data_IF_754027745181
#
_entry.id   IF_754027745181
#
_cell.length_a   1.000
_cell.length_b   1.000
_cell.length_c   1.000
_cell.angle_alpha   90.00
_cell.angle_beta   90.00
_cell.angle_gamma   90.00
#
_symmetry.space_group_name_H-M   'P 1'
#
loop_
_entity.id
_entity.type
_entity.pdbx_description
1 polymer ?
#
# COMPACT_ATOMS: atom_id res chain seq x y z
N UNK A 1 3.15 -15.75 13.49
CA UNK A 1 3.30 -14.88 12.49
C UNK A 1 2.79 -13.65 12.89
N UNK A 2 3.89 -13.09 13.16
CA UNK A 2 4.24 -11.53 13.60
C UNK A 2 3.19 -10.34 12.30
N UNK A 3 2.30 -9.54 12.63
CA UNK A 3 1.60 -9.21 11.98
C UNK A 3 2.64 -7.70 11.72
N UNK A 4 2.60 -7.74 10.01
CA UNK A 4 3.48 -6.75 9.58
C UNK A 4 2.98 -5.41 9.38
N UNK A 5 2.94 -4.79 10.74
CA UNK A 5 1.88 -2.96 11.10
C UNK A 5 1.58 -2.08 10.11
N UNK A 6 2.84 -2.32 9.52
CA UNK A 6 3.21 -0.98 8.09
C UNK A 6 2.59 -1.58 6.72
N UNK A 7 2.66 -2.39 6.99
CA UNK A 7 1.92 -3.29 5.56
C UNK A 7 0.18 -3.51 5.74
N UNK A 8 -0.24 -3.14 6.99
CA UNK A 8 -1.55 -3.53 7.27
C UNK A 8 -2.46 -2.03 7.21
N UNK A 9 -1.88 -1.10 8.01
CA UNK A 9 -1.77 0.42 7.81
C UNK A 9 -1.74 0.98 6.06
N UNK A 10 -1.07 0.69 5.56
CA UNK A 10 -0.74 0.33 3.69
C UNK A 10 -1.82 -0.12 3.05
N UNK A 11 -2.14 -0.97 2.93
CA UNK A 11 -3.43 -1.96 2.81
C UNK A 11 -5.01 -1.40 3.52
N UNK A 12 -4.48 -0.75 4.74
CA UNK A 12 -5.70 -0.17 5.74
C UNK A 12 -6.41 1.30 4.46
N UNK A 13 -5.05 2.20 4.43
CA UNK A 13 -5.10 3.27 2.92
C UNK A 13 -5.99 3.16 2.08
N UNK A 14 -4.97 1.98 1.48
CA UNK A 14 -5.22 1.51 -0.46
C UNK A 14 -6.42 1.23 -0.32
N UNK A 15 -7.53 0.98 0.86
CA UNK A 15 -8.89 0.46 1.11
C UNK A 15 -10.04 1.93 0.80
N UNK A 16 -9.19 2.92 1.24
CA UNK A 16 -9.62 4.40 1.65
C UNK A 16 -9.56 4.63 -0.41
N UNK A 17 -8.49 4.87 -0.56
CA UNK A 17 -8.75 5.27 -1.90
C UNK A 17 -7.21 4.79 -2.56
N UNK A 18 -7.28 4.57 -4.03
CA UNK A 18 -5.92 3.71 -4.89
C UNK A 18 -5.03 4.45 -4.55
N UNK A 19 -3.59 4.51 -4.20
CA UNK A 19 -2.60 5.16 -4.19
C UNK A 19 -2.30 5.59 -3.26
N UNK A 20 -2.79 5.60 -2.29
CA UNK A 20 -2.94 6.14 -0.89
C UNK A 20 -1.72 5.68 -0.15
N UNK A 21 -1.83 4.05 0.13
CA UNK A 21 -1.06 3.15 0.88
C UNK A 21 0.09 2.91 0.55
N UNK A 22 0.63 3.38 -1.32
CA UNK A 22 1.87 3.39 -1.85
C UNK A 22 2.60 4.84 -1.63
N UNK A 23 1.65 5.87 -1.37
CA UNK A 23 2.21 7.66 -0.93
C UNK A 23 2.21 7.35 0.41
N UNK A 24 1.58 6.50 1.20
CA UNK A 24 2.71 6.34 2.69
C UNK A 24 3.80 5.62 2.67
N UNK A 25 4.04 4.80 1.69
CA UNK A 25 5.04 4.08 1.85
C UNK A 25 6.29 4.91 0.33
N UNK A 26 5.95 5.98 0.30
CA UNK A 26 6.80 6.95 -0.51
C UNK A 26 7.17 6.50 -1.89
N UNK A 27 6.44 5.58 -2.51
CA UNK A 27 5.97 4.83 -3.59
C UNK A 27 5.65 5.48 -4.77
N UNK A 28 5.98 6.80 -4.93
CA UNK A 28 5.08 7.99 -5.90
C UNK A 28 5.00 7.00 -6.96
N UNK A 29 5.59 6.24 -7.73
CA UNK A 29 5.49 5.88 -9.14
C UNK A 29 3.99 5.19 -9.25
N UNK A 30 4.21 4.43 -7.89
CA UNK A 30 3.29 3.19 -7.86
C UNK A 30 1.75 4.03 -7.66
N UNK A 31 1.77 5.01 -6.46
CA UNK A 31 0.98 5.84 -6.24
C UNK A 31 0.29 6.28 -7.33
N UNK A 32 1.07 7.75 -7.95
CA UNK A 32 -0.05 7.79 -9.54
C UNK A 32 -0.24 6.70 -10.58
N UNK A 33 -0.01 5.91 -10.43
CA UNK A 33 -0.05 4.80 -11.63
C UNK A 33 -1.29 3.90 -11.05
N UNK A 34 -1.46 3.73 -9.68
CA UNK A 34 -2.79 3.01 -9.62
C UNK A 34 -3.99 3.95 -9.43
N UNK A 35 -3.51 5.39 -9.29
CA UNK A 35 -4.92 6.35 -9.29
C UNK A 35 -5.24 6.56 -10.57
N UNK A 36 -3.97 6.63 -11.48
CA UNK A 36 -3.78 6.42 -12.77
C UNK A 36 -5.05 5.56 -13.72
N UNK A 37 -4.86 4.24 -13.60
CA UNK A 37 -5.41 3.16 -13.71
C UNK A 37 -6.83 2.75 -13.36
N UNK A 38 -7.23 3.34 -12.05
CA UNK A 38 -8.17 3.46 -11.72
C UNK A 38 -9.44 4.43 -12.29
N UNK A 39 -9.01 5.69 -12.61
CA UNK A 39 -9.64 6.99 -13.09
C UNK A 39 -9.50 6.14 -14.60
N UNK A 40 -8.69 6.14 -15.32
CA UNK A 40 -8.66 5.43 -16.38
C UNK A 40 -10.03 4.10 -16.63
N UNK A 41 -9.88 2.85 -15.81
CA UNK A 41 -10.61 1.67 -15.86
C UNK A 41 -11.98 2.59 -15.37
N UNK A 42 -12.43 3.41 -14.67
CA UNK A 42 -13.87 4.25 -14.52
C UNK A 42 -14.09 5.21 -16.12
N UNK A 43 -13.21 6.00 -16.12
CA UNK A 43 -13.65 6.36 -17.61
C UNK A 43 -13.89 5.81 -18.72
N UNK A 44 -13.61 4.54 -18.78
CA UNK A 44 -13.57 3.89 -20.19
C UNK A 44 -14.86 3.05 -19.85
N UNK A 45 -15.30 2.22 -18.48
CA UNK A 45 -16.51 1.23 -18.46
C UNK A 45 -17.58 1.89 -17.74
N UNK A 46 -17.62 3.45 -17.14
CA UNK A 46 -18.94 4.22 -16.75
C UNK A 46 -19.74 5.02 -17.62
N UNK A 47 -20.61 4.95 -18.24
CA UNK A 47 -21.46 5.79 -18.68
C UNK A 47 -21.89 6.64 -18.35
N UNK A 48 -21.62 7.71 -19.67
CA UNK A 48 -21.69 8.77 -19.23
C UNK A 48 -23.30 9.72 -18.36
N UNK A 49 -24.27 8.58 -18.81
CA UNK A 49 -25.65 8.49 -18.63
C UNK A 49 -25.34 8.93 -16.85
N UNK A 50 -24.34 7.35 -16.18
CA UNK A 50 -24.46 7.27 -14.94
C UNK A 50 -23.80 8.61 -14.30
N UNK A 51 -22.75 9.23 -14.82
CA UNK A 51 -22.21 10.55 -14.37
C UNK A 51 -23.09 11.53 -13.87
N UNK A 52 -24.12 11.84 -15.16
CA UNK A 52 -24.81 12.47 -15.03
C UNK A 52 -25.84 12.26 -14.16
N UNK A 53 -26.56 11.31 -13.87
CA UNK A 53 -27.42 10.68 -12.90
C UNK A 53 -26.35 11.17 -11.18
N UNK A 54 -25.39 11.11 -11.23
CA UNK A 54 -24.55 11.56 -10.30
C UNK A 54 -24.75 13.05 -9.44
N UNK A 55 -24.37 13.37 -10.77
CA UNK A 55 -24.37 14.96 -10.38
C UNK A 55 -25.68 15.31 -10.26
N UNK A 56 -26.73 15.14 -11.06
CA UNK A 56 -27.69 15.91 -10.77
C UNK A 56 -28.22 15.70 -9.51
N UNK A 57 -27.86 14.25 -8.96
CA UNK A 57 -28.20 13.77 -6.90
C UNK A 57 -27.32 14.71 -6.34
N UNK A 58 -26.35 14.95 -6.74
CA UNK A 58 -25.70 16.18 -5.91
C UNK A 58 -26.07 17.80 -6.00
N UNK A 59 -26.43 18.20 -7.18
CA UNK A 59 -26.45 19.39 -7.50
C UNK A 59 -27.87 19.60 -6.54
N UNK A 60 -29.07 18.53 -7.07
CA UNK A 60 -30.37 18.84 -6.03
C UNK A 60 -30.58 18.31 -4.23
N UNK A 61 -29.53 18.04 -3.96
CA UNK A 61 -29.21 17.46 -2.46
C UNK A 61 -30.00 16.11 -1.77
N UNK A 62 -30.12 15.32 -3.47
CA UNK A 62 -30.95 14.14 -3.07
C UNK A 62 -30.36 12.93 -3.22
N UNK A 63 -29.66 12.67 -1.62
CA UNK A 63 -28.75 11.91 -1.46
C UNK A 63 -30.01 10.30 -1.50
N UNK A 64 -31.02 10.33 -2.01
CA UNK A 64 -31.80 8.99 -2.12
C UNK A 64 -31.81 8.55 -3.41
N UNK A 65 -31.38 9.79 -4.44
CA UNK A 65 -30.97 9.09 -5.99
C UNK A 65 -29.83 8.84 -6.24
N UNK A 66 -28.79 8.83 -5.41
CA UNK A 66 -27.46 8.02 -5.33
C UNK A 66 -27.80 6.67 -5.56
N UNK A 67 -29.04 5.94 -4.91
CA UNK A 67 -29.22 4.79 -5.27
C UNK A 67 -29.81 4.40 -6.24
N UNK A 68 -30.45 4.82 -6.52
CA UNK A 68 -31.12 4.55 -8.49
C UNK A 68 -30.21 4.67 -9.33
N UNK A 69 -28.98 5.59 -9.17
CA UNK A 69 -27.23 4.97 -10.08
C UNK A 69 -27.00 3.70 -9.90
N UNK A 70 -27.61 2.60 -11.15
CA UNK A 70 -26.53 1.49 -11.27
C UNK A 70 -25.35 1.85 -11.94
N UNK A 71 -24.41 0.74 -11.57
CA UNK A 71 -23.46 0.94 -12.01
C UNK A 71 -22.95 -0.35 -12.88
N UNK A 72 -23.01 -0.57 -14.24
CA UNK A 72 -23.22 -1.70 -15.18
C UNK A 72 -22.21 -2.86 -14.45
N UNK A 73 -22.47 -4.23 -14.16
CA UNK A 73 -21.89 -4.69 -13.49
C UNK A 73 -20.43 -5.40 -13.79
N UNK A 74 -20.05 -4.99 -14.83
CA UNK A 74 -18.86 -5.67 -15.32
C UNK A 74 -18.34 -4.37 -15.56
N UNK A 75 -18.43 -3.13 -14.90
CA UNK A 75 -17.79 -1.52 -14.36
C UNK A 75 -17.24 -2.19 -12.83
N UNK A 76 -18.25 -2.33 -11.79
CA UNK A 76 -18.51 -2.77 -10.98
C UNK A 76 -17.27 -4.25 -10.38
N UNK A 77 -17.69 -5.00 -11.53
CA UNK A 77 -16.47 -5.75 -11.15
C UNK A 77 -14.89 -5.41 -10.94
N UNK A 78 -14.88 -4.75 -13.13
CA UNK A 78 -13.54 -4.37 -13.21
C UNK A 78 -12.84 -3.20 -11.68
N UNK A 79 -13.55 -2.49 -11.49
CA UNK A 79 -12.91 -1.60 -10.27
C UNK A 79 -13.20 -2.49 -9.09
N UNK A 80 -14.09 -3.21 -8.57
CA UNK A 80 -13.25 -3.91 -7.56
C UNK A 80 -12.16 -4.33 -7.85
N UNK A 81 -11.83 -5.11 -8.98
CA UNK A 81 -10.72 -6.08 -9.15
C UNK A 81 -9.80 -5.16 -8.75
N UNK A 82 -9.64 -4.02 -9.70
CA UNK A 82 -8.68 -2.75 -9.47
C UNK A 82 -8.44 -2.55 -8.24
N UNK A 83 -9.83 -2.65 -7.14
CA UNK A 83 -9.29 -2.13 -5.39
C UNK A 83 -8.85 -3.13 -4.99
N UNK A 84 -9.10 -4.49 -4.90
CA UNK A 84 -8.29 -5.73 -4.75
C UNK A 84 -6.72 -5.53 -4.83
N UNK A 85 -6.61 -5.76 -6.03
CA UNK A 85 -5.12 -5.60 -6.72
C UNK A 85 -4.19 -4.64 -5.68
N UNK A 86 -4.79 -3.15 -6.63
CA UNK A 86 -4.55 -2.51 -5.47
C UNK A 86 -3.73 -2.49 -4.16
N UNK A 87 -4.99 -2.85 -3.32
CA UNK A 87 -4.87 -3.33 -1.71
C UNK A 87 -3.47 -4.04 -1.58
N UNK A 88 -3.98 -5.67 -2.43
CA UNK A 88 -2.38 -6.67 -2.10
C UNK A 88 -1.52 -6.11 -2.38
N UNK A 89 -1.25 -5.04 -3.55
CA UNK A 89 0.57 -4.68 -4.03
C UNK A 89 0.70 -3.38 -2.76
N UNK A 90 0.10 -2.90 -2.57
CA UNK A 90 0.46 -1.94 -1.18
C UNK A 90 1.05 -2.85 -0.01
N UNK A 91 -0.06 -4.07 0.55
CA UNK A 91 0.30 -4.75 1.50
C UNK A 91 1.96 -5.51 0.81
N UNK A 92 2.01 -6.04 -0.08
CA UNK A 92 2.77 -6.85 -0.74
C UNK A 92 4.42 -6.07 -0.89
N UNK A 93 4.61 -4.56 -1.19
CA UNK A 93 5.44 -3.91 -1.07
C UNK A 93 5.65 -3.39 0.23
N UNK A 94 4.72 -3.04 0.97
CA UNK A 94 6.08 -3.04 2.98
C UNK A 94 5.74 -4.14 3.32
N UNK A 95 5.86 -5.41 2.99
CA UNK A 95 6.56 -6.58 3.13
C UNK A 95 7.57 -6.65 2.85
N UNK A 96 8.02 -6.55 1.39
CA UNK A 96 9.34 -6.45 0.72
C UNK A 96 10.09 -5.70 1.32
N UNK A 97 9.65 -4.19 1.63
CA UNK A 97 9.85 -3.05 2.01
C UNK A 97 10.37 -3.48 3.57
N UNK A 98 10.03 -4.06 4.60
CA UNK A 98 10.51 -4.84 5.85
C UNK A 98 11.48 -5.82 5.63
N UNK A 99 11.97 -6.50 5.10
CA UNK A 99 12.40 -7.31 4.62
C UNK A 99 13.98 -7.26 4.68
N UNK A 100 15.21 -7.19 4.77
CA UNK A 100 16.56 -7.10 4.96
C UNK A 100 16.74 -7.90 3.68
N UNK A 101 17.94 -6.80 3.25
CA UNK A 101 18.53 -7.35 1.57
C UNK A 101 19.22 -8.94 2.60
N UNK A 102 19.57 -9.42 1.32
CA UNK A 102 20.50 -10.76 2.03
C UNK A 102 21.66 -11.02 0.72
N UNK A 103 22.38 -11.12 1.60
CA UNK A 103 23.96 -11.90 0.36
C UNK A 103 23.60 -13.16 0.01
N UNK A 104 24.52 -13.19 -1.10
CA UNK A 104 24.05 -15.10 -1.42
C UNK A 104 24.67 -16.12 -0.39
N UNK A 105 25.00 -15.96 0.59
CA UNK A 105 25.11 -16.79 1.80
C UNK A 105 23.55 -17.19 2.25
N UNK A 106 22.87 -15.94 2.25
CA UNK A 106 21.54 -15.91 2.78
C UNK A 106 21.61 -14.94 4.54
N UNK A 107 23.23 -14.50 4.72
CA UNK A 107 23.10 -13.22 5.65
C UNK A 107 22.37 -12.06 5.16
N UNK A 108 22.02 -11.25 6.05
CA UNK A 108 21.87 -9.76 6.23
C UNK A 108 22.43 -8.61 5.86
N UNK A 109 22.66 -7.62 4.60
CA UNK A 109 23.34 -6.69 4.28
C UNK A 109 23.12 -5.46 4.71
N UNK A 110 24.22 -4.56 5.20
CA UNK A 110 24.31 -3.55 5.55
C UNK A 110 23.53 -2.44 4.26
N UNK A 111 22.12 -1.62 4.83
CA UNK A 111 21.62 -1.08 3.36
C UNK A 111 22.31 0.36 3.27
N UNK A 112 23.44 0.69 4.37
CA UNK A 112 24.56 1.69 3.82
C UNK A 112 25.40 1.11 2.85
N UNK A 113 26.63 0.39 2.87
CA UNK A 113 27.04 -0.45 2.35
C UNK A 113 27.48 -1.25 1.65
N UNK A 114 25.94 -2.26 2.09
CA UNK A 114 25.45 -3.38 0.68
C UNK A 114 26.63 -4.67 1.30
N UNK A 115 27.59 -4.52 2.37
CA UNK A 115 28.26 -5.52 2.64
C UNK A 115 27.86 -6.50 3.31
N UNK A 116 28.29 -7.71 3.50
CA UNK A 116 27.12 -8.80 4.97
C UNK A 116 27.50 -8.22 6.09
N UNK A 117 26.45 -8.42 7.04
CA UNK A 117 26.48 -7.61 8.31
C UNK A 117 26.45 -9.15 9.45
N UNK A 118 27.06 -8.87 10.08
CA UNK A 118 27.12 -9.31 11.47
C UNK A 118 25.41 -9.28 12.52
N UNK A 119 25.00 -10.19 12.85
CA UNK A 119 23.57 -10.23 13.44
C UNK A 119 24.03 -10.08 14.75
N UNK A 120 25.04 -10.35 15.19
CA UNK A 120 25.23 -9.99 16.97
C UNK A 120 25.82 -8.96 17.23
N UNK A 121 26.06 -7.85 15.99
CA UNK A 121 26.42 -6.80 16.49
C UNK A 121 25.56 -5.59 16.07
N UNK A 122 25.15 -4.19 16.72
CA UNK A 122 24.52 -3.33 16.88
C UNK A 122 25.10 -2.25 15.71
N UNK A 123 25.99 -2.42 15.33
CA UNK A 123 26.43 -1.46 14.07
C UNK A 123 27.15 -2.51 13.28
N UNK A 124 27.42 -2.04 12.00
CA UNK A 124 27.90 -2.71 10.90
C UNK A 124 29.40 -2.05 10.93
N UNK A 125 29.75 -3.90 10.76
CA UNK A 125 31.70 -3.76 11.12
C UNK A 125 32.81 -2.57 9.97
N UNK A 126 32.08 -3.00 8.68
CA UNK A 126 32.74 -2.32 7.68
C UNK A 126 32.43 -0.79 7.40
N UNK A 127 31.18 -0.20 7.86
CA UNK A 127 31.28 1.50 7.49
C UNK A 127 30.81 1.81 8.60
N UNK A 128 30.75 1.25 9.86
CA UNK A 128 30.22 1.69 11.23
C UNK A 128 28.67 2.28 11.43
N UNK A 129 27.89 2.42 10.47
CA UNK A 129 26.84 2.79 10.67
C UNK A 129 25.81 2.16 11.97
N UNK A 130 25.10 2.74 12.59
CA UNK A 130 24.25 2.09 14.06
C UNK A 130 23.37 1.34 13.57
N UNK A 131 22.84 0.29 13.94
CA UNK A 131 21.47 -0.74 13.59
C UNK A 131 20.72 -0.77 14.52
N UNK A 132 19.20 -0.36 14.48
CA UNK A 132 18.80 -0.43 15.11
C UNK A 132 17.96 -1.88 14.98
N UNK A 133 17.55 -3.08 15.88
CA UNK A 133 17.46 -4.31 15.86
C UNK A 133 15.95 -4.56 16.43
N UNK A 134 14.95 -4.87 15.80
CA UNK A 134 13.72 -5.03 16.85
C UNK A 134 13.68 -6.68 17.01
N UNK A 135 14.52 -6.67 18.55
CA UNK A 135 14.66 -8.08 19.24
C UNK A 135 12.75 -7.84 19.56
N UNK A 136 12.54 -9.53 19.27
CA UNK A 136 10.92 -10.25 19.58
C UNK A 136 11.26 -10.68 21.10
N UNK A 137 11.44 -10.16 22.02
CA UNK A 137 11.60 -10.58 23.42
C UNK A 137 11.78 -9.99 24.54
N UNK A 138 11.79 -8.47 24.81
CA UNK A 138 12.10 -7.88 25.59
C UNK A 138 10.82 -6.46 26.07
N UNK A 139 9.68 -6.70 26.15
CA UNK A 139 8.89 -6.21 26.89
C UNK A 139 8.80 -7.07 28.31
N UNK A 140 9.24 -5.85 29.29
CA UNK A 140 9.14 -5.65 30.47
C UNK A 140 10.69 -5.80 30.75
N UNK A 141 10.66 -4.29 31.67
CA UNK A 141 12.10 -3.83 32.49
C UNK A 141 12.90 -2.88 32.10
N UNK A 142 12.14 -1.48 32.70
CA UNK A 142 12.83 -0.31 33.48
C UNK A 142 11.21 0.77 33.48
N UNK A 143 11.77 0.94 35.16
CA UNK A 143 11.13 1.89 35.73
C UNK A 143 10.63 3.26 34.75
#
# INVERSE_FOLDING_TARGET
MSVNRRGVVAAALSVVYPGIGHAYLRAWLRAVGWIALSLATAYVLVPASTVQTYQHAIESGNVGALSAASIPMEAAIALLVVRLCNVVDAYLLAVRQSTPARSATGEPTCPVCGKELDTDLDFCPWCTTELEWEYPGESDGAS
#
